data_IF_845714120411
#
_entry.id   IF_845714120411
#
_cell.length_a   1.000
_cell.length_b   1.000
_cell.length_c   1.000
_cell.angle_alpha   90.00
_cell.angle_beta   90.00
_cell.angle_gamma   90.00
#
_symmetry.space_group_name_H-M   'P 1'
#
loop_
_entity.id
_entity.type
_entity.pdbx_description
1 polymer ?
#
# COMPACT_ATOMS: atom_id res chain seq x y z
N UNK A 1 -41.00 6.67 -0.51
CA UNK A 1 -39.51 5.53 -0.36
C UNK A 1 -38.22 6.52 -0.84
N UNK A 2 -37.43 6.69 -0.32
CA UNK A 2 -36.34 7.09 -0.78
C UNK A 2 -35.56 7.21 -2.01
N UNK A 3 -35.90 7.21 -3.29
CA UNK A 3 -34.84 6.98 -4.40
C UNK A 3 -33.38 6.45 -3.53
N UNK A 4 -33.12 5.41 -2.95
CA UNK A 4 -31.72 4.75 -2.41
C UNK A 4 -31.33 4.56 -3.54
N UNK A 5 -29.90 5.40 -3.10
CA UNK A 5 -28.97 5.87 -3.84
C UNK A 5 -27.97 4.24 -5.20
N UNK A 6 -28.72 4.33 -5.83
CA UNK A 6 -28.63 2.79 -6.54
C UNK A 6 -26.65 3.02 -7.22
N UNK A 7 -26.57 3.78 -7.45
CA UNK A 7 -24.75 4.10 -7.48
C UNK A 7 -24.48 4.01 -6.53
N UNK A 8 -24.43 4.25 -5.26
CA UNK A 8 -23.77 4.63 -3.82
C UNK A 8 -23.71 2.98 -3.40
N UNK A 9 -25.00 2.17 -3.91
CA UNK A 9 -24.90 0.51 -2.69
C UNK A 9 -23.73 -0.11 -3.89
N UNK A 10 -23.36 -0.64 -4.93
CA UNK A 10 -22.44 -0.81 -6.43
C UNK A 10 -21.12 -0.29 -6.13
N UNK A 11 -21.11 0.74 -5.20
CA UNK A 11 -19.87 1.27 -4.76
C UNK A 11 -19.69 0.58 -3.41
N UNK A 12 -20.29 0.81 -2.55
CA UNK A 12 -19.86 0.07 -1.50
C UNK A 12 -19.48 -1.35 -1.65
N UNK A 13 -20.70 -1.98 -2.15
CA UNK A 13 -20.22 -3.55 -2.52
C UNK A 13 -18.80 -3.81 -3.14
N UNK A 14 -18.36 -2.86 -4.01
CA UNK A 14 -16.87 -2.92 -4.70
C UNK A 14 -16.44 -2.82 -3.22
N UNK A 15 -16.01 -1.69 -2.66
CA UNK A 15 -15.56 -1.57 -1.65
C UNK A 15 -15.16 -2.22 -0.52
N UNK A 16 -16.35 -2.78 -0.17
CA UNK A 16 -16.35 -4.06 0.87
C UNK A 16 -15.81 -5.28 0.48
N UNK A 17 -16.41 -5.71 -0.83
CA UNK A 17 -15.58 -6.71 -1.78
C UNK A 17 -13.98 -6.86 -1.42
N UNK A 18 -13.76 -5.49 -2.47
CA UNK A 18 -11.75 -5.53 -2.84
C UNK A 18 -11.05 -5.66 -1.28
N UNK A 19 -11.83 -5.07 -0.36
CA UNK A 19 -11.26 -5.08 1.25
C UNK A 19 -10.92 -6.54 1.83
N UNK A 20 -12.04 -7.57 0.89
CA UNK A 20 -12.15 -8.57 1.59
C UNK A 20 -11.13 -9.17 0.82
N UNK A 21 -10.33 -9.00 -0.29
CA UNK A 21 -9.44 -9.67 -1.59
C UNK A 21 -9.96 -9.86 -2.40
N UNK A 22 -11.39 -9.97 -2.84
CA UNK A 22 -12.05 -10.51 -4.15
C UNK A 22 -11.95 -9.76 -5.41
N UNK A 23 -11.26 -10.20 -6.67
CA UNK A 23 -10.94 -9.48 -7.52
C UNK A 23 -11.93 -8.50 -8.22
N UNK A 24 -11.26 -7.65 -8.99
CA UNK A 24 -12.61 -6.55 -9.82
C UNK A 24 -13.41 -7.26 -10.79
N UNK A 25 -12.88 -8.36 -11.35
CA UNK A 25 -13.21 -9.36 -12.31
C UNK A 25 -14.32 -10.01 -11.99
N UNK A 26 -13.98 -10.51 -11.15
CA UNK A 26 -15.15 -11.60 -10.00
C UNK A 26 -16.51 -10.96 -9.55
N UNK A 27 -16.33 -9.84 -9.29
CA UNK A 27 -16.98 -8.97 -8.59
C UNK A 27 -18.07 -8.40 -9.92
N UNK A 28 -17.41 -8.13 -11.18
CA UNK A 28 -17.98 -8.02 -12.07
C UNK A 28 -18.76 -8.77 -13.11
N UNK A 29 -18.01 -9.99 -12.57
CA UNK A 29 -18.99 -11.52 -13.53
C UNK A 29 -20.38 -11.48 -12.51
N UNK A 30 -20.25 -11.58 -11.43
CA UNK A 30 -20.75 -11.28 -10.24
C UNK A 30 -22.48 -10.59 -10.37
N UNK A 31 -22.14 -9.83 -10.60
CA UNK A 31 -22.83 -8.39 -11.06
C UNK A 31 -23.85 -8.08 -12.28
N UNK A 32 -23.07 -8.88 -12.94
CA UNK A 32 -23.58 -8.61 -15.19
C UNK A 32 -24.52 -10.37 -14.96
N UNK A 33 -24.23 -11.31 -13.81
CA UNK A 33 -24.88 -12.31 -13.96
C UNK A 33 -26.31 -12.24 -13.02
N UNK A 34 -26.78 -11.04 -12.72
CA UNK A 34 -27.39 -10.50 -11.63
C UNK A 34 -28.59 -9.42 -12.52
N UNK A 35 -27.95 -9.25 -13.58
CA UNK A 35 -28.51 -8.22 -14.75
C UNK A 35 -28.08 -7.08 -14.16
N UNK A 36 -27.13 -6.36 -14.07
CA UNK A 36 -26.70 -5.31 -13.64
C UNK A 36 -25.76 -4.60 -14.92
N UNK A 37 -26.36 -3.27 -15.26
CA UNK A 37 -25.89 -3.16 -16.42
C UNK A 37 -24.17 -2.69 -16.66
N UNK A 38 -23.20 -3.08 -17.10
CA UNK A 38 -22.34 -2.73 -17.54
C UNK A 38 -21.95 -1.42 -17.12
N UNK A 39 -22.15 -0.48 -17.68
CA UNK A 39 -21.81 0.93 -17.84
C UNK A 39 -22.25 1.41 -15.99
N UNK A 40 -23.04 0.62 -15.37
CA UNK A 40 -23.13 1.12 -14.09
C UNK A 40 -22.03 0.41 -13.38
N UNK A 41 -21.85 -0.37 -13.37
CA UNK A 41 -20.49 -1.78 -12.93
C UNK A 41 -19.18 -0.74 -13.21
N UNK A 42 -19.23 -0.45 -13.90
CA UNK A 42 -17.51 0.68 -14.68
C UNK A 42 -17.59 1.63 -13.80
N UNK A 43 -18.62 2.18 -14.17
CA UNK A 43 -19.08 3.23 -12.96
C UNK A 43 -17.97 3.90 -11.56
N UNK A 44 -19.01 2.77 -10.98
CA UNK A 44 -18.93 1.62 -9.46
C UNK A 44 -17.16 1.40 -8.83
N UNK A 45 -16.81 0.55 -9.94
CA UNK A 45 -15.27 0.78 -9.85
C UNK A 45 -14.55 1.44 -9.93
N UNK A 46 -14.76 2.89 -10.88
CA UNK A 46 -14.03 3.28 -10.81
C UNK A 46 -13.83 4.41 -9.84
N UNK A 47 -15.12 4.88 -9.13
CA UNK A 47 -15.51 5.77 -8.05
C UNK A 47 -14.72 4.84 -6.93
N UNK A 48 -15.47 3.86 -7.03
CA UNK A 48 -14.38 3.05 -5.45
C UNK A 48 -12.82 2.80 -5.92
N UNK A 49 -12.35 3.07 -6.55
CA UNK A 49 -11.13 2.79 -6.62
C UNK A 49 -10.48 4.18 -6.12
N UNK A 50 -11.23 5.61 -6.93
CA UNK A 50 -10.95 6.82 -6.45
C UNK A 50 -10.39 7.21 -5.32
N UNK A 51 -11.95 6.86 -4.11
CA UNK A 51 -12.21 6.64 -3.05
C UNK A 51 -10.95 5.83 -2.17
N UNK A 52 -10.84 4.42 -2.46
CA UNK A 52 -9.71 3.59 -2.24
C UNK A 52 -8.47 4.47 -2.01
N UNK A 53 -8.06 4.77 -2.78
CA UNK A 53 -6.79 5.91 -3.61
C UNK A 53 -6.92 7.12 -2.43
N UNK A 54 -7.66 7.35 -2.08
CA UNK A 54 -7.99 8.81 -1.26
C UNK A 54 -7.53 8.02 0.32
N UNK A 55 -8.03 7.31 0.54
CA UNK A 55 -8.05 6.12 2.04
C UNK A 55 -6.52 5.79 2.15
N UNK A 56 -6.04 5.36 0.74
CA UNK A 56 -4.39 4.54 1.28
C UNK A 56 -3.40 5.87 1.86
N UNK A 57 -3.00 5.36 2.76
CA UNK A 57 -1.86 5.76 3.84
C UNK A 57 -0.91 6.20 3.01
N UNK A 58 -0.42 7.54 2.42
CA UNK A 58 0.77 8.33 2.12
C UNK A 58 1.95 7.45 2.35
N UNK A 59 2.41 6.76 1.85
CA UNK A 59 3.83 5.77 2.13
C UNK A 59 5.11 6.90 1.74
N UNK A 60 5.10 8.10 3.10
CA UNK A 60 5.88 8.90 2.87
C UNK A 60 7.51 8.14 3.34
N UNK A 61 7.97 7.45 3.19
CA UNK A 61 9.16 6.82 3.43
C UNK A 61 10.23 7.65 2.34
N UNK A 62 10.88 8.13 2.93
CA UNK A 62 12.23 8.91 2.56
C UNK A 62 13.27 7.89 2.31
N UNK A 63 13.71 8.17 1.00
CA UNK A 63 14.72 6.88 0.52
C UNK A 63 15.80 7.13 1.18
N UNK A 64 16.26 5.69 1.97
CA UNK A 64 17.26 5.25 2.46
C UNK A 64 18.58 5.50 2.18
N UNK A 65 19.22 6.31 1.49
CA UNK A 65 20.24 6.81 1.61
C UNK A 65 21.39 5.73 2.09
N UNK A 66 21.62 4.64 1.90
CA UNK A 66 23.20 3.87 2.64
C UNK A 66 24.44 4.08 1.89
N UNK A 67 25.29 4.61 2.14
CA UNK A 67 26.30 5.13 1.95
C UNK A 67 27.46 3.93 2.71
N UNK A 68 27.87 3.18 1.83
CA UNK A 68 29.28 2.07 2.08
C UNK A 68 30.25 2.54 1.76
N UNK A 69 31.42 2.47 2.82
CA UNK A 69 32.39 3.00 2.82
C UNK A 69 33.23 1.59 2.13
N UNK A 70 33.91 1.97 0.51
CA UNK A 70 35.01 1.16 -0.23
C UNK A 70 36.06 1.25 -0.02
N UNK A 71 37.05 -0.01 0.01
CA UNK A 71 38.76 -0.07 0.27
C UNK A 71 38.60 -0.11 -1.18
N UNK A 72 40.45 0.37 -1.55
CA UNK A 72 40.89 0.28 -3.04
C UNK A 72 40.67 -0.94 -3.88
N UNK A 73 40.27 -2.26 -2.81
CA UNK A 73 40.05 -3.57 -3.38
C UNK A 73 38.55 -3.94 -3.46
N UNK A 74 38.07 -3.46 -3.78
CA UNK A 74 36.17 -3.54 -3.55
C UNK A 74 35.87 -3.95 -2.62
N UNK A 75 36.47 -3.69 -1.04
CA UNK A 75 35.73 -4.36 -0.07
C UNK A 75 34.92 -3.88 0.82
N UNK A 76 34.07 -3.53 1.49
CA UNK A 76 33.53 -3.00 2.26
C UNK A 76 34.08 -2.64 4.16
N UNK A 77 34.59 -1.67 4.34
CA UNK A 77 35.13 -1.11 5.44
C UNK A 77 33.93 -0.68 6.94
N UNK A 78 34.44 -1.98 7.41
CA UNK A 78 33.57 -1.85 9.08
C UNK A 78 34.44 -1.31 9.94
N UNK A 79 34.27 -0.25 10.36
CA UNK A 79 34.40 0.60 11.69
C UNK A 79 34.22 0.43 12.97
N UNK A 80 34.49 -1.35 13.65
CA UNK A 80 34.29 -1.15 14.91
C UNK A 80 34.96 -0.24 15.77
N UNK A 81 33.83 0.44 16.11
CA UNK A 81 34.25 1.51 17.60
C UNK A 81 34.25 0.35 18.51
N UNK A 82 35.56 0.27 18.91
CA UNK A 82 36.54 -0.68 20.16
C UNK A 82 36.14 0.18 21.43
N UNK A 83 35.40 -0.41 22.10
CA UNK A 83 34.65 -0.35 22.97
C UNK A 83 36.20 -0.23 24.39
N UNK A 84 37.21 -1.34 23.82
CA UNK A 84 38.58 -0.89 24.65
C UNK A 84 39.02 0.47 25.08
N UNK A 85 38.81 1.34 23.72
CA UNK A 85 39.09 2.82 24.20
C UNK A 85 38.60 3.29 25.46
N UNK A 86 37.26 3.29 25.78
CA UNK A 86 36.70 3.61 27.00
C UNK A 86 37.21 2.71 28.50
N UNK A 87 37.41 1.28 28.49
CA UNK A 87 37.91 0.56 28.98
C UNK A 87 39.46 1.27 30.04
N UNK A 88 40.07 1.38 29.18
CA UNK A 88 41.72 1.76 29.33
C UNK A 88 41.85 3.26 29.78
N UNK A 89 41.06 4.75 30.01
CA UNK A 89 40.88 5.68 30.61
C UNK A 89 40.56 5.78 32.37
N UNK A 90 39.89 4.06 32.70
CA UNK A 90 39.49 3.72 33.76
C UNK A 90 40.53 3.05 35.27
N UNK A 91 41.70 2.69 34.54
CA UNK A 91 42.83 1.86 34.82
C UNK A 91 44.09 2.71 34.81
N UNK A 92 43.84 4.39 34.48
CA UNK A 92 45.32 5.29 34.66
C UNK A 92 44.66 6.64 36.05
#
# INVERSE_FOLDING_TARGET
MRKQDYKGQLVDYFKKNLKKGYTTESLKFALERQGYSRTSIEQAIEQANKELAKQAPEFKEKPIIKYEIIDENNKPVVIKRTFWSKLKSLFK
#
